data_IF_102772172798
#
_entry.id   IF_102772172798
#
_cell.length_a   1.000
_cell.length_b   1.000
_cell.length_c   1.000
_cell.angle_alpha   90.00
_cell.angle_beta   90.00
_cell.angle_gamma   90.00
#
_symmetry.space_group_name_H-M   'P 1'
#
loop_
_entity.id
_entity.type
_entity.pdbx_description
1 polymer ?
#
# COMPACT_ATOMS: atom_id res chain seq x y z
N UNK A 1 -6.07 -23.04 -5.59
CA UNK A 1 -6.00 -24.42 -4.72
C UNK A 1 -5.18 -23.51 -3.43
N UNK A 2 -5.89 -23.90 -2.29
CA UNK A 2 -4.86 -23.39 -1.62
C UNK A 2 -4.59 -24.52 -0.11
N UNK A 3 -3.36 -24.89 -0.44
CA UNK A 3 -2.48 -26.06 0.14
C UNK A 3 -2.41 -26.15 1.61
N UNK A 4 -2.23 -24.88 2.19
CA UNK A 4 -2.68 -24.52 3.70
C UNK A 4 -3.16 -23.69 4.20
N UNK A 5 -3.76 -23.69 4.98
CA UNK A 5 -4.55 -22.66 6.23
C UNK A 5 -3.45 -21.54 6.53
N UNK A 6 -2.61 -20.82 5.86
CA UNK A 6 -1.89 -19.97 7.08
C UNK A 6 -2.64 -18.58 6.85
N UNK A 7 -2.94 -18.14 8.04
CA UNK A 7 -3.10 -16.50 8.63
C UNK A 7 -2.00 -15.76 8.15
N UNK A 8 -2.22 -14.75 7.26
CA UNK A 8 -0.39 -13.92 7.01
C UNK A 8 -1.18 -12.51 6.57
N UNK A 9 -0.55 -11.76 7.25
CA UNK A 9 -0.52 -10.17 6.71
C UNK A 9 -0.10 -9.90 5.47
N UNK A 10 -1.09 -8.94 4.81
CA UNK A 10 -0.12 -8.00 3.40
C UNK A 10 -0.21 -6.80 3.78
N UNK A 11 1.25 -6.10 3.60
CA UNK A 11 1.12 -4.71 3.40
C UNK A 11 0.94 -4.09 2.12
N UNK A 12 0.51 -3.26 2.27
CA UNK A 12 0.46 -2.13 0.72
C UNK A 12 0.52 -0.82 0.79
N UNK A 13 1.51 0.26 0.10
CA UNK A 13 1.53 0.98 0.51
C UNK A 13 1.13 2.03 -0.79
N UNK A 14 0.29 3.09 -0.88
CA UNK A 14 -0.19 3.39 -1.98
C UNK A 14 -0.32 3.45 -3.12
N UNK A 15 0.80 4.00 -3.92
CA UNK A 15 1.53 3.70 -5.48
C UNK A 15 2.63 2.58 -5.78
N UNK A 16 2.76 1.69 -4.64
CA UNK A 16 3.91 0.70 -4.67
C UNK A 16 3.12 -0.49 -5.65
N UNK A 17 3.93 -0.46 -7.13
CA UNK A 17 3.57 -0.90 -7.72
C UNK A 17 3.74 -2.56 -7.78
N UNK A 18 5.12 -2.82 -7.10
CA UNK A 18 5.36 -4.11 -7.09
C UNK A 18 3.92 -5.22 -6.71
N UNK A 19 3.16 -5.22 -5.75
CA UNK A 19 2.53 -6.00 -5.45
C UNK A 19 1.21 -5.70 -6.45
N UNK A 20 1.36 -5.09 -7.65
CA UNK A 20 0.30 -5.09 -8.42
C UNK A 20 0.38 -5.86 -10.17
N UNK A 21 1.93 -6.56 -9.97
CA UNK A 21 2.42 -7.33 -10.95
C UNK A 21 2.37 -8.79 -10.53
N UNK A 22 2.14 -9.58 -11.11
CA UNK A 22 1.18 -9.17 -12.53
C UNK A 22 -0.08 -8.94 -12.02
N UNK A 23 -0.72 -8.40 -13.15
CA UNK A 23 -2.22 -7.77 -13.19
C UNK A 23 -3.63 -9.22 -12.39
N UNK A 24 -4.68 -8.60 -11.90
CA UNK A 24 -5.65 -9.57 -12.17
C UNK A 24 -5.66 -10.24 -13.06
N UNK A 25 -6.06 -9.47 -14.01
CA UNK A 25 -6.40 -10.11 -15.54
C UNK A 25 -5.52 -11.17 -16.03
N UNK A 26 -4.60 -11.30 -15.80
CA UNK A 26 -3.70 -12.38 -15.61
C UNK A 26 -4.05 -13.69 -15.25
N UNK A 27 -4.92 -13.43 -14.03
CA UNK A 27 -5.20 -14.70 -13.23
C UNK A 27 -4.90 -14.53 -11.68
N UNK A 28 -3.88 -13.78 -11.84
CA UNK A 28 -3.12 -13.40 -10.39
C UNK A 28 -4.51 -12.68 -9.43
N UNK A 29 -4.50 -13.43 -8.53
CA UNK A 29 -5.39 -13.18 -7.06
C UNK A 29 -4.44 -12.85 -5.55
N UNK A 30 -4.58 -11.91 -5.03
CA UNK A 30 -3.90 -11.39 -3.98
C UNK A 30 -4.49 -12.44 -2.13
N UNK A 31 -3.91 -12.73 -1.57
CA UNK A 31 -4.73 -13.62 -0.55
C UNK A 31 -3.98 -12.96 1.23
N UNK A 32 -4.62 -13.39 2.03
CA UNK A 32 -3.79 -12.85 3.75
C UNK A 32 -4.89 -11.37 3.79
N UNK A 33 -4.63 -10.93 4.73
CA UNK A 33 -5.52 -9.81 5.85
C UNK A 33 -4.36 -8.43 4.82
N UNK A 34 -5.03 -7.32 4.09
CA UNK A 34 -4.84 -6.47 3.95
C UNK A 34 -4.36 -4.98 4.53
N UNK A 35 -3.36 -4.37 4.79
CA UNK A 35 -2.88 -3.69 5.80
C UNK A 35 -2.44 -2.23 4.52
N UNK A 36 -3.25 -1.43 4.45
CA UNK A 36 -3.09 -0.42 3.09
C UNK A 36 -2.49 1.37 3.93
N UNK A 37 -1.59 1.31 3.57
CA UNK A 37 -1.14 2.30 4.05
C UNK A 37 -1.27 3.89 3.14
N UNK A 38 -2.02 4.76 3.49
CA UNK A 38 -2.51 5.87 2.25
C UNK A 38 -1.47 6.73 1.43
N UNK A 39 -1.40 7.87 0.78
CA UNK A 39 -0.95 8.32 0.19
C UNK A 39 -0.37 9.30 1.68
N UNK A 40 -0.57 9.75 2.69
CA UNK A 40 0.05 10.31 3.37
C UNK A 40 0.53 9.57 4.78
N UNK A 41 0.64 8.52 3.82
CA UNK A 41 1.53 7.54 5.09
C UNK A 41 0.49 6.63 6.31
N UNK A 42 -0.43 6.65 6.25
CA UNK A 42 -1.88 6.59 7.62
C UNK A 42 -2.29 5.22 7.13
N UNK A 43 -2.22 4.31 8.18
CA UNK A 43 -2.99 3.03 8.13
C UNK A 43 -4.47 2.90 7.84
N UNK A 44 -5.44 2.85 6.73
CA UNK A 44 -6.99 2.91 6.75
C UNK A 44 -7.65 2.17 6.13
N UNK A 45 -8.13 1.90 6.68
CA UNK A 45 -9.39 0.48 5.52
C UNK A 45 -10.21 1.67 4.47
N UNK A 46 -10.37 1.47 3.57
CA UNK A 46 -10.23 2.26 2.48
C UNK A 46 -11.08 1.58 1.37
N UNK A 47 -12.24 1.63 0.87
CA UNK A 47 -13.44 1.06 0.32
C UNK A 47 -12.79 1.61 -1.99
N UNK A 48 -12.60 0.33 -2.46
CA UNK A 48 -12.17 0.14 -4.00
C UNK A 48 -12.29 1.97 -4.42
N UNK A 49 -13.75 2.56 -4.44
CA UNK A 49 -13.51 3.77 -4.87
C UNK A 49 -12.67 4.95 -4.32
N UNK A 50 -12.56 4.59 -2.69
CA UNK A 50 -11.29 5.76 -1.56
C UNK A 50 -9.57 5.13 -2.57
N UNK A 51 -9.57 4.03 -2.28
CA UNK A 51 -8.24 3.68 -3.27
C UNK A 51 -7.79 4.33 -4.19
N UNK A 52 -8.49 4.29 -5.29
CA UNK A 52 -8.35 4.88 -6.36
C UNK A 52 -8.58 6.30 -6.20
N UNK A 53 -9.43 7.07 -5.48
CA UNK A 53 -8.72 8.51 -5.25
C UNK A 53 -7.22 8.69 -4.45
N UNK A 54 -6.93 8.11 -3.70
CA UNK A 54 -5.81 8.12 -2.94
C UNK A 54 -4.84 7.83 -3.75
N UNK A 55 -5.13 6.94 -4.74
CA UNK A 55 -3.68 6.76 -5.54
C UNK A 55 -3.61 7.79 -6.51
N UNK A 56 -4.51 8.81 -7.14
CA UNK A 56 -4.72 9.63 -7.77
C UNK A 56 -4.18 10.86 -6.94
N UNK A 57 -4.14 11.05 -5.70
CA UNK A 57 -4.01 12.22 -4.94
C UNK A 57 -2.52 11.66 -4.77
N UNK A 58 -1.86 10.45 -4.52
CA UNK A 58 -0.41 10.57 -4.67
C UNK A 58 0.40 10.70 -5.40
N UNK A 59 -0.35 9.89 -6.63
CA UNK A 59 0.58 10.46 -8.12
C UNK A 59 0.57 11.92 -8.32
N UNK A 60 -0.42 12.98 -7.93
CA UNK A 60 -0.49 13.99 -7.89
C UNK A 60 0.76 14.74 -7.04
N UNK A 61 0.90 14.17 -5.74
CA UNK A 61 1.82 14.48 -4.44
C UNK A 61 2.86 14.12 -5.22
N UNK A 62 3.42 13.00 -5.78
CA UNK A 62 4.90 12.72 -7.02
C UNK A 62 4.89 13.70 -7.59
N UNK A 63 4.07 13.78 -8.53
CA UNK A 63 4.41 14.54 -9.92
C UNK A 63 5.15 16.04 -8.69
N UNK A 64 4.04 16.56 -8.16
CA UNK A 64 4.39 18.19 -7.63
C UNK A 64 5.54 18.11 -6.60
N UNK A 65 6.33 17.23 -6.34
CA UNK A 65 7.85 16.63 -5.51
C UNK A 65 8.69 16.62 -7.12
N UNK A 66 8.08 16.51 -8.56
CA UNK A 66 9.07 16.50 -9.32
C UNK A 66 9.53 14.90 -9.27
N UNK A 67 8.72 14.18 -9.14
CA UNK A 67 9.41 12.65 -8.85
C UNK A 67 8.18 11.96 -9.55
N UNK A 68 8.97 11.28 -11.26
CA UNK A 68 8.52 10.66 -11.88
C UNK A 68 8.17 9.05 -10.81
N UNK A 69 7.31 8.85 -10.62
CA UNK A 69 7.81 7.69 -9.36
C UNK A 69 6.93 6.74 -9.49
N UNK A 70 7.11 6.17 -10.43
CA UNK A 70 7.42 4.88 -10.89
C UNK A 70 7.83 3.37 -10.49
N UNK A 71 9.04 4.19 -10.06
CA UNK A 71 10.53 3.20 -10.03
C UNK A 71 11.10 3.71 -8.49
N UNK A 72 10.96 4.96 -7.76
CA UNK A 72 11.14 5.14 -6.96
C UNK A 72 10.93 4.96 -5.76
N UNK A 73 9.62 4.61 -5.64
CA UNK A 73 8.52 4.16 -4.59
C UNK A 73 8.95 2.96 -3.98
N UNK A 74 10.08 1.85 -4.55
CA UNK A 74 10.09 0.91 -4.18
C UNK A 74 10.84 0.63 -3.05
N UNK A 75 11.48 1.97 -2.39
CA UNK A 75 12.03 2.00 -0.75
C UNK A 75 11.05 1.35 0.36
N UNK A 76 11.76 0.30 0.84
CA UNK A 76 11.37 -0.42 1.84
C UNK A 76 11.41 0.52 3.13
N UNK A 77 12.30 1.83 3.46
CA UNK A 77 12.44 3.00 4.17
C UNK A 77 10.56 3.46 4.22
N UNK A 78 10.41 3.62 3.43
CA UNK A 78 8.82 4.47 3.55
C UNK A 78 7.85 3.50 4.15
N UNK A 79 7.89 1.99 3.82
CA UNK A 79 7.11 1.43 4.43
C UNK A 79 7.23 1.50 6.37
N UNK A 80 9.02 0.79 6.85
CA UNK A 80 9.45 0.76 8.21
C UNK A 80 8.55 2.20 8.58
N UNK A 81 9.02 3.30 7.69
CA UNK A 81 8.58 4.58 8.16
C UNK A 81 7.15 4.86 9.10
N UNK A 82 6.41 4.22 7.87
CA UNK A 82 4.96 4.49 7.90
C UNK A 82 4.44 3.60 9.22
N UNK A 83 4.91 2.46 8.46
CA UNK A 83 4.09 1.14 10.35
C UNK A 83 4.66 1.60 11.15
N UNK A 84 6.15 2.16 11.79
CA UNK A 84 6.87 2.77 12.73
C UNK A 84 5.67 4.03 13.39
N UNK A 85 4.82 4.69 12.95
CA UNK A 85 4.38 6.23 12.96
C UNK A 85 2.94 5.56 13.60
N UNK A 86 2.05 4.39 12.42
CA UNK A 86 1.18 3.77 12.96
C UNK A 86 1.09 2.75 14.31
N UNK A 87 2.31 2.07 15.15
CA UNK A 87 2.49 1.75 16.02
C UNK A 87 2.63 2.74 16.77
N UNK A 88 3.23 3.85 16.97
CA UNK A 88 3.22 5.07 18.11
C UNK A 88 1.62 5.69 18.17
N UNK A 89 1.07 6.25 16.98
CA UNK A 89 -0.12 5.96 17.33
C UNK A 89 -1.05 5.24 17.94
N UNK A 90 -1.11 4.06 17.92
CA UNK A 90 -2.14 3.15 18.79
C UNK A 90 -1.33 3.12 19.89
N UNK A 91 0.17 3.28 20.41
CA UNK A 91 0.62 3.32 21.84
C UNK A 91 0.11 4.25 22.57
N UNK A 92 -0.03 5.37 21.89
CA UNK A 92 -0.47 6.92 22.23
C UNK A 92 -1.66 7.60 22.52
N UNK A 93 -2.65 6.68 22.54
CA UNK A 93 -4.10 6.50 22.35
C UNK A 93 -4.56 5.73 23.52
#
# INVERSE_FOLDING_TARGET
VTHARIDWIRWVNNNDIVPRVPPRWMGYAHAGQEMYLNAHGKLRRMTKWQRVKDRWRGFLMSLRQGKIDHLADHSIDRYISYIRDAVKEHEGT
#
